data_IF_602280375794
#
_entry.id   IF_602280375794
#
_cell.length_a   1.000
_cell.length_b   1.000
_cell.length_c   1.000
_cell.angle_alpha   90.00
_cell.angle_beta   90.00
_cell.angle_gamma   90.00
#
_symmetry.space_group_name_H-M   'P 1'
#
loop_
_entity.id
_entity.type
_entity.pdbx_description
1 polymer ?
#
# COMPACT_ATOMS: atom_id res chain seq x y z
N UNK A 1 29.99 11.22 -49.97
CA UNK A 1 29.67 11.87 -48.53
C UNK A 1 28.41 12.24 -48.29
N UNK A 2 27.70 10.71 -47.59
CA UNK A 2 26.60 10.63 -47.61
C UNK A 2 26.57 11.07 -46.35
N UNK A 3 26.05 12.11 -45.21
CA UNK A 3 26.27 12.22 -43.81
C UNK A 3 24.96 11.62 -43.29
N UNK A 4 25.03 10.49 -42.42
CA UNK A 4 23.76 9.89 -41.45
C UNK A 4 23.50 10.70 -40.79
N UNK A 5 22.34 11.28 -41.07
CA UNK A 5 21.33 11.64 -39.95
C UNK A 5 20.62 10.76 -39.38
N UNK A 6 21.32 11.02 -38.10
CA UNK A 6 20.86 9.83 -36.75
C UNK A 6 19.57 10.88 -36.18
N UNK A 7 18.21 10.27 -36.44
CA UNK A 7 17.23 10.75 -35.70
C UNK A 7 17.48 10.40 -34.35
N UNK A 8 17.34 11.15 -33.49
CA UNK A 8 17.50 10.88 -32.16
C UNK A 8 15.86 10.80 -31.35
N UNK A 9 15.01 9.86 -31.32
CA UNK A 9 13.70 9.79 -31.07
C UNK A 9 13.96 9.67 -29.98
N UNK A 10 13.38 11.44 -28.85
CA UNK A 10 13.30 11.67 -27.96
C UNK A 10 12.15 10.54 -27.11
N UNK A 11 12.30 9.82 -26.60
CA UNK A 11 11.81 9.01 -25.53
C UNK A 11 10.45 9.77 -24.86
N UNK A 12 9.22 10.65 -25.20
CA UNK A 12 8.69 10.95 -24.33
C UNK A 12 7.98 10.24 -23.41
N UNK A 13 8.61 9.82 -22.44
CA UNK A 13 8.15 9.37 -21.12
C UNK A 13 6.71 9.83 -20.37
N UNK A 14 5.33 9.36 -20.74
CA UNK A 14 4.66 9.78 -19.99
C UNK A 14 5.02 9.54 -18.42
N UNK A 15 5.62 10.58 -17.82
CA UNK A 15 5.57 10.94 -16.33
C UNK A 15 3.83 11.61 -16.29
N UNK A 16 3.18 10.17 -15.87
CA UNK A 16 1.70 10.84 -15.31
C UNK A 16 1.75 10.96 -14.44
N UNK A 17 1.76 12.26 -14.02
CA UNK A 17 1.24 12.77 -12.85
C UNK A 17 0.02 12.95 -12.75
N UNK A 18 -0.51 11.84 -11.76
CA UNK A 18 -1.30 12.66 -11.00
C UNK A 18 -1.65 10.87 -10.47
N UNK A 19 -2.36 11.04 -9.11
CA UNK A 19 -1.70 9.94 -8.21
C UNK A 19 -2.75 9.81 -6.91
N UNK A 20 -2.89 8.54 -6.76
CA UNK A 20 -3.48 7.92 -5.59
C UNK A 20 -3.32 6.86 -4.61
N UNK A 21 -2.85 6.94 -3.63
CA UNK A 21 -2.31 5.93 -2.89
C UNK A 21 -2.78 5.32 -1.69
N UNK A 22 -2.22 3.95 -1.47
CA UNK A 22 -2.86 3.84 0.03
C UNK A 22 -2.28 4.26 1.10
N UNK A 23 -2.40 5.02 2.38
CA UNK A 23 -1.83 6.23 3.15
C UNK A 23 -1.89 4.54 4.11
N UNK A 24 -3.30 4.30 4.86
CA UNK A 24 -3.16 3.71 6.10
C UNK A 24 -4.57 2.34 5.69
N UNK A 25 -4.10 1.50 6.27
CA UNK A 25 -4.55 0.00 5.92
C UNK A 25 -4.64 -0.94 7.77
N UNK A 26 -5.38 -0.87 7.95
CA UNK A 26 -5.72 -1.82 9.34
C UNK A 26 -7.00 -3.16 8.70
N UNK A 27 -6.41 -4.51 9.52
CA UNK A 27 -6.98 -5.53 9.32
C UNK A 27 -7.96 -5.89 10.10
N UNK A 28 -8.98 -6.88 9.99
CA UNK A 28 -10.18 -7.24 10.74
C UNK A 28 -9.72 -7.68 12.20
N UNK A 29 -8.35 -8.08 12.52
CA UNK A 29 -7.75 -8.52 13.25
C UNK A 29 -6.98 -7.57 14.19
N UNK A 30 -6.66 -6.42 13.61
CA UNK A 30 -6.09 -5.18 14.08
C UNK A 30 -4.64 -4.62 13.71
N UNK A 31 -3.83 -3.98 14.10
CA UNK A 31 -2.51 -4.13 13.17
C UNK A 31 -2.83 -2.87 12.08
N UNK A 32 -1.86 -2.18 11.77
CA UNK A 32 -1.53 -0.79 10.82
C UNK A 32 -0.71 -0.84 10.18
N UNK A 33 -0.87 -0.91 8.60
CA UNK A 33 -0.07 -0.55 7.87
C UNK A 33 -0.16 0.44 6.92
N UNK A 34 1.00 0.64 5.94
CA UNK A 34 1.20 1.53 4.75
C UNK A 34 1.66 0.60 3.46
N UNK A 35 1.19 1.43 2.08
CA UNK A 35 1.74 0.53 1.06
C UNK A 35 3.32 0.51 1.66
N UNK A 36 4.17 -0.03 0.67
CA UNK A 36 4.98 -0.08 0.52
C UNK A 36 5.64 1.05 -0.30
N UNK A 37 6.89 1.88 -0.10
CA UNK A 37 7.55 2.49 -0.63
C UNK A 37 6.90 4.60 -0.14
N UNK A 38 5.96 4.37 0.25
CA UNK A 38 5.08 5.34 1.17
C UNK A 38 6.18 6.04 2.21
N UNK A 39 6.17 7.23 2.42
CA UNK A 39 7.69 8.42 3.10
C UNK A 39 6.39 8.98 3.88
N UNK A 40 5.34 9.05 4.53
CA UNK A 40 4.65 9.52 5.48
C UNK A 40 4.34 10.84 5.53
N UNK A 41 4.61 11.96 6.39
CA UNK A 41 4.49 13.24 6.63
C UNK A 41 5.50 13.79 6.20
N UNK A 42 6.47 13.56 4.91
CA UNK A 42 7.68 14.12 4.38
C UNK A 42 7.01 14.95 2.91
N UNK A 43 6.01 13.68 2.78
CA UNK A 43 5.27 14.37 1.17
C UNK A 43 3.88 14.78 1.77
N UNK A 44 4.15 16.23 1.23
CA UNK A 44 3.30 17.36 1.96
C UNK A 44 1.63 17.16 0.91
N UNK A 45 0.61 16.72 1.53
CA UNK A 45 -0.62 16.51 1.27
C UNK A 45 -1.31 17.51 0.01
N UNK A 46 -0.64 18.95 0.04
CA UNK A 46 -1.11 19.89 -0.82
C UNK A 46 0.28 20.95 -1.69
N UNK A 47 0.48 20.99 -2.60
CA UNK A 47 1.15 21.92 -3.03
C UNK A 47 1.31 21.59 -4.62
N UNK A 48 2.62 21.75 -5.29
CA UNK A 48 2.56 21.03 -6.62
C UNK A 48 3.29 19.88 -6.50
N UNK A 49 2.42 19.28 -7.66
CA UNK A 49 2.13 17.43 -7.95
C UNK A 49 3.72 16.80 -7.81
N UNK A 50 4.80 17.49 -8.27
CA UNK A 50 5.99 16.87 -8.27
C UNK A 50 6.76 17.21 -6.99
N UNK A 51 5.80 17.81 -6.21
CA UNK A 51 6.55 17.79 -4.36
C UNK A 51 5.16 16.74 -3.46
N UNK A 52 4.18 16.76 -4.16
CA UNK A 52 2.94 16.06 -3.63
C UNK A 52 2.75 14.35 -3.63
N UNK A 53 3.15 14.06 -4.69
CA UNK A 53 2.95 12.92 -5.40
C UNK A 53 4.28 12.00 -5.27
N UNK A 54 5.08 11.85 -4.80
CA UNK A 54 6.45 11.14 -4.94
C UNK A 54 6.63 9.94 -4.12
N UNK A 55 5.72 9.80 -3.70
CA UNK A 55 5.24 8.39 -2.97
C UNK A 55 4.46 7.33 -3.52
N UNK A 56 3.05 7.65 -4.73
CA UNK A 56 2.40 7.40 -4.87
C UNK A 56 3.11 5.93 -5.89
N UNK A 57 2.60 4.93 -5.68
CA UNK A 57 2.70 3.99 -6.49
C UNK A 57 2.32 3.58 -7.72
N UNK A 58 3.21 3.38 -9.21
CA UNK A 58 2.42 3.50 -10.29
C UNK A 58 2.48 2.22 -11.09
N UNK A 59 1.70 1.22 -10.93
CA UNK A 59 2.00 0.23 -12.09
C UNK A 59 1.89 0.04 -13.68
N UNK A 60 2.47 -0.84 -14.11
CA UNK A 60 2.65 -0.86 -15.83
C UNK A 60 1.22 -1.08 -16.39
N UNK A 61 0.67 -2.13 -15.75
CA UNK A 61 -0.64 -2.49 -16.16
C UNK A 61 -2.25 -2.18 -15.66
N UNK A 62 -2.92 -1.90 -16.52
CA UNK A 62 -4.79 -1.37 -15.64
C UNK A 62 -5.47 -2.37 -15.35
N UNK A 63 -4.79 -3.78 -15.50
CA UNK A 63 -5.11 -5.31 -15.03
C UNK A 63 -4.85 -5.27 -13.37
N UNK A 64 -5.39 -5.31 -12.87
CA UNK A 64 -4.74 -5.54 -11.37
C UNK A 64 -4.04 -7.00 -11.01
N UNK A 65 -4.46 -7.67 -11.93
CA UNK A 65 -3.70 -9.22 -11.95
C UNK A 65 -2.60 -8.99 -13.09
N UNK A 66 -1.63 -8.60 -12.69
CA UNK A 66 -0.18 -8.66 -12.92
C UNK A 66 0.61 -8.50 -11.73
N UNK A 67 2.17 -9.05 -12.12
CA UNK A 67 3.16 -9.39 -11.32
C UNK A 67 3.87 -7.65 -10.92
N UNK A 68 4.38 -7.37 -9.80
CA UNK A 68 5.13 -6.33 -9.92
C UNK A 68 4.54 -5.46 -8.74
N UNK A 69 5.98 -4.86 -7.66
CA UNK A 69 5.64 -4.03 -6.61
C UNK A 69 5.53 -2.66 -7.10
N UNK A 70 5.41 -2.44 -8.35
CA UNK A 70 5.40 -0.86 -8.96
C UNK A 70 6.11 -0.20 -8.63
N UNK A 71 6.35 1.31 -8.69
CA UNK A 71 7.17 1.98 -8.23
C UNK A 71 6.85 3.24 -8.26
N UNK A 72 7.75 4.28 -7.26
CA UNK A 72 7.14 5.80 -6.82
C UNK A 72 8.58 6.36 -7.69
N UNK A 73 7.85 7.95 -7.26
CA UNK A 73 8.83 8.96 -8.46
C UNK A 73 9.74 9.21 -6.96
N UNK A 74 9.55 8.87 -5.97
CA UNK A 74 10.78 9.48 -4.65
C UNK A 74 11.81 8.27 -4.39
N UNK A 75 10.80 6.94 -4.66
CA UNK A 75 11.63 5.36 -4.31
C UNK A 75 12.33 4.78 -5.47
N UNK A 76 12.04 5.17 -6.18
CA UNK A 76 11.79 4.24 -7.49
C UNK A 76 11.20 3.11 -7.42
N UNK A 77 11.70 2.08 -7.72
CA UNK A 77 11.30 0.38 -8.11
C UNK A 77 10.66 -0.06 -6.98
N UNK A 78 10.00 -0.25 -6.29
CA UNK A 78 8.93 -0.63 -5.06
C UNK A 78 9.85 -2.30 -4.88
N UNK A 79 10.26 -2.57 -3.76
CA UNK A 79 10.69 -3.90 -3.04
C UNK A 79 10.25 -4.27 -1.97
N UNK A 80 10.38 -5.56 -1.60
CA UNK A 80 10.42 -5.87 0.46
C UNK A 80 11.00 -5.16 1.11
N UNK A 81 12.19 -4.88 0.80
CA UNK A 81 13.35 -4.16 1.82
C UNK A 81 12.56 -2.87 1.74
N UNK A 82 11.61 -2.24 1.39
CA UNK A 82 10.51 -0.83 1.75
C UNK A 82 9.38 -1.67 2.79
N UNK A 83 9.51 -2.56 3.36
CA UNK A 83 8.64 -3.05 4.14
C UNK A 83 9.25 -2.45 5.90
N UNK A 84 10.37 -2.41 5.81
CA UNK A 84 11.27 -1.49 7.41
C UNK A 84 10.60 -0.19 7.32
N UNK A 85 10.49 0.38 6.22
CA UNK A 85 9.97 1.60 6.36
C UNK A 85 8.73 1.76 6.60
N UNK A 86 7.92 1.09 5.81
CA UNK A 86 6.81 1.27 5.81
C UNK A 86 6.24 0.55 7.44
N UNK A 87 6.20 0.05 8.12
CA UNK A 87 6.50 -0.69 9.48
C UNK A 87 6.63 0.86 10.42
N UNK A 88 7.78 1.17 10.02
CA UNK A 88 8.70 2.74 10.50
C UNK A 88 7.25 3.40 10.71
N UNK A 89 6.85 3.70 9.41
CA UNK A 89 5.15 4.45 9.67
C UNK A 89 4.66 4.04 10.17
N UNK A 90 4.29 2.56 10.70
CA UNK A 90 2.66 2.45 10.72
C UNK A 90 2.70 1.52 12.16
N UNK A 91 3.89 1.23 12.54
CA UNK A 91 4.12 1.14 14.00
C UNK A 91 4.69 -0.50 13.58
N UNK A 92 4.96 -1.55 14.82
CA UNK A 92 5.88 -2.76 14.39
C UNK A 92 4.72 -4.15 14.11
N UNK A 93 3.68 -3.74 14.27
CA UNK A 93 2.84 -4.64 13.82
C UNK A 93 1.98 -4.65 12.46
N UNK A 94 1.83 -5.50 11.65
CA UNK A 94 1.71 -5.52 9.89
C UNK A 94 0.11 -5.54 10.18
N UNK A 95 -0.87 -5.00 9.26
CA UNK A 95 -2.36 -5.54 9.43
C UNK A 95 -2.93 -6.63 9.34
N UNK A 96 -3.59 -6.91 10.37
CA UNK A 96 -4.00 -8.56 10.60
C UNK A 96 -5.04 -8.90 10.48
N UNK A 97 -5.16 -10.41 9.01
CA UNK A 97 -6.60 -10.66 8.78
C UNK A 97 -6.54 -11.92 9.00
N UNK A 98 -7.95 -12.20 9.15
CA UNK A 98 -8.64 -13.45 9.56
C UNK A 98 -8.55 -14.11 8.22
N UNK A 99 -9.02 -15.24 7.58
CA UNK A 99 -9.63 -16.04 6.64
C UNK A 99 -11.16 -15.48 6.77
N UNK A 100 -11.68 -15.27 5.82
CA UNK A 100 -12.86 -14.66 5.65
C UNK A 100 -13.74 -12.90 6.46
N UNK A 101 -12.40 -12.42 6.44
CA UNK A 101 -11.94 -11.28 7.36
C UNK A 101 -11.76 -10.09 6.32
N UNK A 102 -11.73 -8.83 6.71
CA UNK A 102 -11.42 -7.58 5.96
C UNK A 102 -10.47 -6.96 6.07
N UNK A 103 -10.04 -5.97 5.13
CA UNK A 103 -9.29 -5.04 5.02
C UNK A 103 -9.70 -3.69 4.86
N UNK A 104 -9.39 -2.91 5.62
CA UNK A 104 -10.10 -1.67 5.53
C UNK A 104 -8.79 -0.63 5.33
N UNK A 105 -9.59 0.58 4.85
CA UNK A 105 -7.76 1.54 4.87
C UNK A 105 -8.23 2.82 4.30
N UNK A 106 -7.41 4.14 3.87
CA UNK A 106 -7.57 5.33 3.14
C UNK A 106 -6.64 5.37 2.35
N UNK A 107 -7.79 5.31 0.82
CA UNK A 107 -7.25 6.28 0.32
C UNK A 107 -6.60 7.18 -0.30
N UNK A 108 -5.37 7.81 -0.43
CA UNK A 108 -5.80 9.44 -0.82
C UNK A 108 -5.47 9.63 -2.27
N UNK A 109 -6.07 10.30 -2.67
CA UNK A 109 -6.24 10.38 -4.18
C UNK A 109 -5.64 12.63 -4.03
N UNK A 110 -4.83 12.55 -4.35
CA UNK A 110 -3.72 13.79 -4.90
C UNK A 110 -4.26 14.65 -5.43
N UNK A 111 -5.02 13.80 -6.87
CA UNK A 111 -5.59 14.62 -8.16
C UNK A 111 -6.35 14.04 -8.59
N UNK A 112 -6.99 14.42 -9.66
CA UNK A 112 -8.22 13.87 -10.26
C UNK A 112 -8.77 12.58 -10.74
N UNK A 113 -7.34 12.01 -11.18
CA UNK A 113 -7.06 10.82 -12.00
C UNK A 113 -6.19 9.54 -11.21
N UNK A 114 -6.15 10.36 -9.59
CA UNK A 114 -5.75 8.78 -8.64
C UNK A 114 -7.56 8.67 -8.43
N UNK A 115 -8.34 8.88 -8.66
CA UNK A 115 -9.85 8.48 -7.99
C UNK A 115 -10.29 6.64 -8.38
N UNK A 116 -11.72 6.42 -7.95
CA UNK A 116 -11.84 5.29 -8.13
C UNK A 116 -12.07 4.64 -9.55
N UNK A 117 -12.80 3.51 -9.54
CA UNK A 117 -12.83 2.66 -8.45
C UNK A 117 -11.76 1.73 -8.48
N UNK A 118 -11.46 1.14 -7.20
CA UNK A 118 -10.09 0.71 -7.30
C UNK A 118 -10.97 -0.82 -6.62
N UNK A 119 -9.34 -1.69 -7.05
CA UNK A 119 -9.34 -3.23 -7.01
C UNK A 119 -8.41 -3.66 -6.34
N UNK A 120 -8.70 -4.86 -5.78
CA UNK A 120 -7.47 -5.31 -4.94
C UNK A 120 -7.53 -6.84 -4.93
N UNK A 121 -6.04 -6.95 -5.50
CA UNK A 121 -5.55 -8.72 -5.21
C UNK A 121 -4.30 -8.85 -4.14
N UNK A 122 -4.74 -10.30 -3.63
CA UNK A 122 -3.94 -10.99 -2.81
C UNK A 122 -2.77 -12.02 -3.07
N UNK A 123 -1.50 -11.37 -2.98
CA UNK A 123 -0.66 -12.77 -3.66
C UNK A 123 -0.20 -13.38 -1.85
N UNK A 124 -0.74 -14.80 -2.01
CA UNK A 124 -0.46 -15.42 -0.93
C UNK A 124 1.18 -15.92 -0.51
N UNK A 125 2.15 -15.72 -1.30
CA UNK A 125 3.72 -16.00 -1.14
C UNK A 125 4.59 -15.09 -0.44
N UNK A 126 3.36 -13.51 -0.97
CA UNK A 126 4.48 -12.58 -0.99
C UNK A 126 5.35 -12.08 -1.24
N UNK A 127 5.25 -12.18 -2.85
CA UNK A 127 6.73 -12.03 -4.18
C UNK A 127 6.61 -11.48 -4.76
N UNK A 128 5.14 -10.75 -4.73
CA UNK A 128 4.62 -10.00 -6.10
C UNK A 128 4.08 -10.41 -7.19
N UNK A 129 3.58 -12.21 -6.77
CA UNK A 129 2.95 -12.83 -8.14
C UNK A 129 1.84 -12.54 -8.16
N UNK A 130 1.04 -11.51 -8.53
CA UNK A 130 -0.24 -10.75 -8.60
C UNK A 130 -1.22 -11.56 -9.50
N UNK A 131 -0.60 -12.30 -10.60
CA UNK A 131 -1.22 -12.88 -11.39
C UNK A 131 -1.95 -13.93 -11.25
N UNK A 132 -1.24 -14.66 -10.35
CA UNK A 132 -1.70 -16.01 -9.58
C UNK A 132 -2.32 -15.65 -8.09
N UNK A 133 -2.47 -13.95 -7.95
CA UNK A 133 -3.16 -13.62 -6.92
C UNK A 133 -4.68 -14.00 -6.91
N UNK A 134 -5.43 -14.26 -5.40
CA UNK A 134 -6.65 -14.35 -5.10
C UNK A 134 -7.09 -12.87 -5.01
N UNK A 135 -7.99 -12.20 -6.10
CA UNK A 135 -9.07 -11.35 -6.11
C UNK A 135 -9.88 -11.20 -4.72
N UNK A 136 -9.73 -10.03 -4.24
CA UNK A 136 -10.64 -9.49 -3.09
C UNK A 136 -11.65 -8.82 -3.39
N UNK A 137 -12.72 -9.10 -2.68
CA UNK A 137 -14.22 -8.69 -3.22
C UNK A 137 -14.37 -6.96 -2.24
N UNK A 138 -14.77 -6.18 -3.51
CA UNK A 138 -15.13 -5.10 -2.73
C UNK A 138 -16.47 -4.77 -2.08
N UNK A 139 -16.17 -4.25 -0.67
CA UNK A 139 -17.31 -4.12 0.37
C UNK A 139 -17.29 -2.41 0.19
N UNK A 140 -16.66 -1.81 0.40
CA UNK A 140 -16.30 -0.25 0.34
C UNK A 140 -15.28 0.40 -0.74
N UNK A 141 -16.49 1.25 -1.17
CA UNK A 141 -15.34 1.89 -2.92
C UNK A 141 -15.48 3.12 -2.66
N UNK A 142 -13.93 4.02 -3.03
CA UNK A 142 -14.38 5.10 -3.55
C UNK A 142 -14.83 5.93 -4.44
N UNK A 143 -15.17 6.99 -4.50
CA UNK A 143 -15.64 8.01 -5.72
C UNK A 143 -14.89 7.61 -6.62
N UNK A 144 -15.53 7.87 -7.63
CA UNK A 144 -14.31 7.34 -9.26
C UNK A 144 -15.61 6.89 -10.22
N UNK A 145 -14.86 7.24 -11.66
CA UNK A 145 -14.86 5.89 -12.74
C UNK A 145 -13.76 6.34 -13.88
N UNK A 146 -13.50 4.92 -13.65
CA UNK A 146 -12.09 4.23 -15.09
C UNK A 146 -10.53 5.23 -14.13
N UNK A 147 -10.74 5.41 -12.77
CA UNK A 147 -9.73 6.26 -12.39
C UNK A 147 -9.72 7.69 -11.99
N UNK A 148 -10.76 8.24 -12.56
CA UNK A 148 -10.85 10.09 -12.58
C UNK A 148 -12.69 9.94 -11.73
N UNK A 149 -12.42 11.45 -10.91
CA UNK A 149 -13.60 12.07 -10.74
C UNK A 149 -14.87 12.07 -11.53
N UNK A 150 -15.62 11.91 -11.50
CA UNK A 150 -17.09 12.86 -12.50
C UNK A 150 -17.56 13.78 -11.98
N UNK A 151 -17.06 15.19 -12.48
CA UNK A 151 -17.41 16.49 -12.48
C UNK A 151 -16.91 17.53 -11.98
N UNK A 152 -14.84 16.78 -12.32
CA UNK A 152 -14.25 17.85 -12.06
C UNK A 152 -13.96 18.95 -13.16
N UNK A 153 -14.19 20.36 -13.08
CA UNK A 153 -13.84 21.18 -13.89
C UNK A 153 -13.14 20.84 -15.17
N UNK A 154 -12.61 20.00 -15.47
CA UNK A 154 -11.56 19.72 -16.51
C UNK A 154 -11.68 20.83 -17.87
N UNK A 155 -12.18 21.79 -17.62
CA UNK A 155 -12.24 22.87 -19.13
C UNK A 155 -12.20 24.27 -18.69
N UNK A 156 -10.68 24.57 -18.06
CA UNK A 156 -10.69 25.98 -18.68
C UNK A 156 -9.39 24.99 -19.89
N UNK A 157 -10.04 24.56 -21.56
CA UNK A 157 -9.25 23.95 -21.99
C UNK A 157 -8.94 25.80 -22.60
N UNK A 158 -7.59 26.00 -22.23
CA UNK A 158 -6.63 27.02 -22.55
C UNK A 158 -6.35 26.82 -24.52
N UNK A 159 -7.36 27.57 -25.19
CA UNK A 159 -7.51 27.87 -26.66
C UNK A 159 -6.31 28.16 -26.96
N UNK A 160 -5.19 28.30 -26.06
CA UNK A 160 -3.70 28.38 -26.24
C UNK A 160 -3.20 27.11 -27.27
N UNK A 161 -3.14 27.63 -28.72
CA UNK A 161 -2.78 26.20 -29.45
C UNK A 161 -1.37 25.85 -29.39
N UNK A 162 -0.88 26.29 -28.08
CA UNK A 162 0.74 25.32 -27.98
C UNK A 162 0.21 25.01 -26.78
N UNK A 163 -0.97 24.47 -26.76
CA UNK A 163 -0.80 23.81 -25.41
C UNK A 163 -1.06 21.93 -25.46
N UNK A 164 -0.89 21.64 -26.45
CA UNK A 164 -0.27 20.11 -27.03
C UNK A 164 1.19 19.92 -26.56
N UNK A 165 1.71 21.14 -26.50
CA UNK A 165 3.14 21.00 -26.20
C UNK A 165 3.34 21.57 -24.43
N UNK A 166 2.09 21.46 -23.55
CA UNK A 166 2.10 21.72 -22.44
C UNK A 166 1.58 20.34 -21.50
N UNK A 167 2.49 19.91 -20.87
CA UNK A 167 1.81 18.23 -20.34
C UNK A 167 0.63 19.14 -19.09
N UNK A 168 -0.13 19.15 -19.05
CA UNK A 168 -1.27 19.22 -18.62
C UNK A 168 -1.61 18.38 -17.17
N UNK A 169 -1.09 18.19 -16.10
CA UNK A 169 -1.13 17.10 -15.40
C UNK A 169 -2.74 17.02 -14.70
N UNK A 170 -3.34 16.54 -13.75
CA UNK A 170 -4.68 16.24 -13.46
C UNK A 170 -4.95 17.60 -12.68
N UNK A 171 -6.15 18.35 -12.56
CA UNK A 171 -6.42 18.94 -11.31
C UNK A 171 -6.03 18.05 -9.57
N UNK A 172 -5.15 19.07 -8.67
CA UNK A 172 -5.60 18.57 -7.50
C UNK A 172 -6.46 18.86 -6.63
N UNK A 173 -6.59 17.70 -6.13
CA UNK A 173 -8.23 17.23 -5.01
C UNK A 173 -7.55 17.36 -4.14
N UNK A 174 -6.74 16.70 -3.62
CA UNK A 174 -5.91 16.05 -2.31
C UNK A 174 -7.24 15.79 -1.07
N UNK A 175 -8.20 14.94 -1.25
CA UNK A 175 -8.92 14.13 -0.49
C UNK A 175 -8.54 12.51 -0.16
N UNK A 176 -9.16 12.05 0.83
CA UNK A 176 -9.21 11.06 1.29
C UNK A 176 -10.29 10.44 1.64
N UNK A 177 -10.41 8.88 0.99
CA UNK A 177 -11.78 8.23 0.82
C UNK A 177 -11.14 6.78 1.69
N UNK A 178 -12.35 6.13 2.88
CA UNK A 178 -12.72 5.35 3.37
C UNK A 178 -12.82 3.74 2.00
N UNK A 179 -12.17 2.90 2.00
CA UNK A 179 -12.16 1.80 1.53
C UNK A 179 -12.25 0.58 2.60
N UNK A 180 -13.07 -0.77 1.83
CA UNK A 180 -12.76 -2.05 2.44
C UNK A 180 -13.25 -2.97 1.67
N UNK A 181 -12.02 -4.36 1.81
CA UNK A 181 -12.19 -5.41 0.90
C UNK A 181 -12.47 -6.35 1.92
N UNK A 182 -13.20 -7.33 1.31
CA UNK A 182 -13.64 -8.39 1.86
C UNK A 182 -12.40 -9.74 1.21
N UNK A 183 -11.50 -11.04 2.36
CA UNK A 183 -10.81 -11.73 2.14
C UNK A 183 -11.46 -13.29 2.00
N UNK A 184 -11.56 -13.93 1.20
CA UNK A 184 -12.14 -15.18 0.78
C UNK A 184 -11.95 -16.22 1.95
N UNK A 185 -12.65 -16.90 2.64
CA UNK A 185 -12.49 -17.27 3.79
C UNK A 185 -11.91 -18.84 3.85
N UNK A 186 -10.84 -18.98 2.40
CA UNK A 186 -10.21 -20.21 2.37
C UNK A 186 -8.56 -19.64 2.33
N UNK A 187 -8.40 -18.35 2.28
CA UNK A 187 -6.80 -17.71 1.91
C UNK A 187 -6.38 -17.79 3.33
N UNK A 188 -4.68 -18.05 2.44
CA UNK A 188 -3.68 -18.68 3.60
C UNK A 188 -2.62 -17.68 3.06
N UNK A 189 -1.97 -17.45 3.67
CA UNK A 189 -0.54 -16.68 3.18
C UNK A 189 0.78 -17.81 3.67
N UNK A 190 1.92 -17.48 3.05
CA UNK A 190 3.39 -18.98 2.80
C UNK A 190 4.01 -17.75 2.77
N UNK A 191 4.08 -16.74 2.55
CA UNK A 191 5.29 -15.60 2.33
C UNK A 191 5.88 -15.16 4.02
N UNK A 192 7.44 -14.84 3.58
CA UNK A 192 7.83 -14.71 4.85
C UNK A 192 8.88 -13.50 4.51
N UNK A 193 8.81 -12.42 5.22
CA UNK A 193 9.37 -10.75 4.83
C UNK A 193 9.55 -10.24 5.86
N UNK A 194 11.28 -10.15 6.08
CA UNK A 194 11.36 -9.45 7.01
C UNK A 194 11.44 -10.85 8.29
N UNK A 195 11.38 -11.67 8.39
CA UNK A 195 11.41 -12.64 9.39
C UNK A 195 9.84 -12.90 10.10
N UNK A 196 9.06 -12.47 9.29
CA UNK A 196 7.21 -12.36 9.61
C UNK A 196 7.24 -13.49 8.56
N UNK A 197 6.06 -14.63 9.37
CA UNK A 197 5.71 -15.44 8.97
C UNK A 197 4.27 -15.28 8.58
N UNK A 198 3.77 -15.98 7.15
CA UNK A 198 2.30 -15.59 7.30
C UNK A 198 1.81 -14.60 6.45
N UNK A 199 3.08 -13.94 5.53
CA UNK A 199 2.50 -12.86 5.07
C UNK A 199 2.25 -12.95 3.97
N UNK A 200 1.32 -11.86 3.59
CA UNK A 200 0.83 -11.99 2.12
C UNK A 200 0.69 -10.54 1.78
N UNK A 201 1.02 -10.36 0.16
CA UNK A 201 1.09 -9.05 -0.18
C UNK A 201 -0.60 -8.05 -0.92
N UNK A 202 -1.08 -7.40 -0.80
CA UNK A 202 -2.28 -6.81 -1.27
C UNK A 202 -1.92 -5.89 -2.05
N UNK A 203 -1.87 -5.97 -3.44
CA UNK A 203 -2.18 -4.68 -4.30
C UNK A 203 -3.67 -4.30 -4.44
N UNK A 204 -3.65 -3.33 -3.89
CA UNK A 204 -4.39 -2.34 -4.03
C UNK A 204 -4.52 -1.10 -5.33
N UNK A 205 -5.41 -1.13 -6.75
CA UNK A 205 -5.19 -0.06 -7.38
C UNK A 205 -6.34 0.24 -7.82
N UNK A 206 -6.62 1.69 -9.10
CA UNK A 206 -7.49 2.26 -9.40
C UNK A 206 -7.45 0.75 -11.33
N UNK A 207 -8.04 1.67 -12.26
CA UNK A 207 -7.82 0.96 -13.41
C UNK A 207 -7.53 2.35 -14.38
N UNK A 208 -6.73 3.47 -14.15
CA UNK A 208 -6.48 4.34 -14.92
C UNK A 208 -5.36 4.16 -16.33
N UNK A 209 -5.68 4.91 -17.31
CA UNK A 209 -4.97 4.63 -18.35
C UNK A 209 -3.63 5.21 -18.18
N UNK A 210 -3.64 6.44 -17.67
CA UNK A 210 -2.24 7.23 -17.40
C UNK A 210 -1.44 6.41 -16.64
N UNK A 211 -1.76 5.80 -15.77
CA UNK A 211 -0.89 4.31 -14.69
C UNK A 211 -1.63 3.94 -13.66
N UNK A 212 -1.74 2.98 -13.12
CA UNK A 212 -2.79 2.18 -12.23
C UNK A 212 -2.28 2.82 -10.93
N UNK A 213 -2.69 3.78 -10.18
CA UNK A 213 -2.00 4.22 -9.34
C UNK A 213 -2.97 3.33 -7.89
N UNK A 214 -2.00 3.33 -6.71
CA UNK A 214 -2.70 2.93 -5.52
C UNK A 214 -1.28 2.34 -4.50
N UNK A 215 -0.99 1.27 -4.25
CA UNK A 215 0.32 0.61 -3.86
C UNK A 215 0.03 -0.48 -3.37
N UNK A 216 1.32 -1.51 -2.87
CA UNK A 216 1.45 -2.87 -2.59
C UNK A 216 1.32 -3.01 -0.58
N UNK A 217 0.51 -3.60 0.05
CA UNK A 217 0.47 -3.49 1.27
C UNK A 217 0.93 -5.13 1.67
N UNK A 218 1.97 -4.99 2.72
CA UNK A 218 2.42 -6.14 3.11
C UNK A 218 1.04 -6.27 4.33
N UNK A 219 0.46 -7.89 4.76
CA UNK A 219 -0.03 -7.86 5.36
C UNK A 219 -0.18 -9.43 5.95
N UNK A 220 -0.62 -9.82 7.32
CA UNK A 220 -0.05 -11.37 7.93
C UNK A 220 -1.52 -11.85 8.32
N UNK A 221 -1.40 -12.62 7.36
CA UNK A 221 -2.43 -13.76 8.45
C UNK A 221 -2.52 -14.45 9.50
N UNK A 222 -3.48 -13.91 10.82
CA UNK A 222 -3.87 -14.55 11.90
C UNK A 222 -5.10 -15.66 11.85
N UNK A 223 -4.90 -16.84 12.91
CA UNK A 223 -6.04 -17.48 13.12
C UNK A 223 -7.09 -16.79 13.37
N UNK A 224 -8.22 -17.50 13.13
CA UNK A 224 -9.58 -16.77 13.51
C UNK A 224 -9.99 -16.65 14.98
N UNK A 225 -9.60 -15.10 15.77
CA UNK A 225 -9.88 -15.06 17.06
C UNK A 225 -8.46 -15.13 18.12
N UNK A 226 -7.36 -15.18 16.86
CA UNK A 226 -5.52 -14.73 18.02
C UNK A 226 -5.98 -13.27 17.99
N UNK A 227 -5.33 -12.59 18.79
CA UNK A 227 -4.81 -11.17 19.06
C UNK A 227 -3.80 -11.18 18.78
N UNK A 228 -3.25 -10.15 17.86
CA UNK A 228 -2.18 -10.25 17.12
C UNK A 228 -0.71 -10.02 17.73
N UNK A 229 0.23 -10.73 17.16
CA UNK A 229 1.67 -11.05 17.94
C UNK A 229 2.34 -9.82 17.49
N UNK A 230 2.81 -9.14 19.12
CA UNK A 230 3.34 -8.05 18.96
C UNK A 230 4.82 -8.55 19.04
N UNK A 231 5.80 -7.81 18.14
CA UNK A 231 7.30 -8.16 17.64
C UNK A 231 7.76 -6.90 18.87
N UNK A 232 8.17 -7.63 19.83
CA UNK A 232 9.42 -6.90 21.05
C UNK A 232 10.60 -7.32 20.06
N UNK A 233 11.11 -6.00 19.92
CA UNK A 233 12.73 -5.78 19.07
C UNK A 233 13.28 -6.30 20.03
N UNK A 234 13.94 -7.44 20.17
CA UNK A 234 14.93 -8.41 21.05
C UNK A 234 16.47 -7.48 20.13
N UNK A 235 16.82 -6.56 21.06
CA UNK A 235 18.37 -7.05 21.01
C UNK A 235 18.97 -8.09 21.47
N UNK A 236 19.78 -8.79 21.19
CA UNK A 236 20.35 -9.97 21.81
C UNK A 236 21.02 -9.50 22.44
N UNK A 237 21.13 -10.30 23.63
CA UNK A 237 22.59 -10.60 24.24
C UNK A 237 22.67 -12.06 25.17
N UNK A 238 22.97 -12.81 25.06
CA UNK A 238 22.58 -14.24 25.54
C UNK A 238 23.68 -14.75 27.00
N UNK A 239 23.05 -15.24 27.36
CA UNK A 239 23.61 -15.97 28.98
C UNK A 239 22.86 -17.38 28.69
N UNK A 240 23.26 -18.26 29.21
CA UNK A 240 22.83 -19.88 29.05
C UNK A 240 23.03 -20.10 30.54
N UNK A 241 21.91 -21.49 30.29
CA UNK A 241 21.94 -22.47 31.21
C UNK A 241 21.51 -22.40 32.78
N UNK A 242 20.53 -22.81 33.25
CA UNK A 242 20.12 -23.41 34.31
C UNK A 242 19.09 -23.89 34.35
N UNK A 243 18.79 -25.26 34.48
CA UNK A 243 18.30 -26.76 34.58
C UNK A 243 18.16 -26.90 36.09
N UNK A 244 16.75 -26.19 36.04
CA UNK A 244 16.32 -26.38 37.82
C UNK A 244 14.88 -26.48 38.60
N UNK A 245 14.42 -27.79 38.41
CA UNK A 245 12.81 -28.44 38.60
C UNK A 245 12.92 -27.37 40.00
N UNK A 246 11.49 -27.03 40.75
CA UNK A 246 11.22 -26.94 41.84
C UNK A 246 9.70 -26.32 42.63
N UNK A 247 8.91 -26.87 42.82
CA UNK A 247 7.92 -26.29 43.69
C UNK A 247 7.88 -25.50 44.41
N UNK A 248 6.68 -24.51 44.57
CA UNK A 248 6.56 -23.61 45.61
C UNK A 248 5.48 -22.66 45.59
N UNK A 249 5.02 -22.85 46.11
CA UNK A 249 3.19 -22.10 46.48
C UNK A 249 3.42 -20.77 47.17
N UNK A 250 3.42 -20.07 46.81
CA UNK A 250 3.14 -18.93 48.11
C UNK A 250 2.38 -18.29 48.23
N UNK A 251 1.09 -18.59 49.54
CA UNK A 251 0.16 -18.05 50.08
C UNK A 251 0.32 -16.56 50.33
N UNK A 252 -0.18 -15.29 49.76
CA UNK A 252 0.04 -14.14 50.94
C UNK A 252 -1.51 -13.72 50.94
N UNK A 253 -2.38 -13.95 52.20
CA UNK A 253 -3.53 -13.62 52.71
C UNK A 253 -3.57 -12.75 53.75
N UNK A 254 -4.85 -11.73 54.26
CA UNK A 254 -5.14 -11.23 55.72
C UNK A 254 -3.39 -10.12 56.03
N UNK A 255 -4.01 -8.88 56.67
CA UNK A 255 -5.45 -8.86 56.67
C UNK A 255 -5.05 -6.85 57.39
N UNK A 256 -5.50 -6.15 57.01
CA UNK A 256 -6.34 -5.66 58.06
C UNK A 256 -6.02 -4.05 58.84
N UNK A 257 -6.40 -2.65 58.46
CA UNK A 257 -6.58 -1.69 59.46
C UNK A 257 -7.22 -0.51 59.07
N UNK A 258 -8.21 -0.17 59.47
CA UNK A 258 -8.82 1.54 59.51
C UNK A 258 -9.38 2.46 58.18
#
# INVERSE_FOLDING_TARGET
MLTHATVLALALTPLASAHGKVAVVTGNAGGNGTALAIQGGIVPGSGPNSKTEVDTTVFHHTSIRTNGLGKTTGAGHNDLGQLVHAMALSGPTLPQLTPGGNLTGIFHVVTADGAGPIQAVLDTTATGQFSDGVPLTVVMQIPGVGGNFVGGNNNKRSLNPLSWLRKRGAANVNQSFEFAFAVPENTTCTGVVAGMTGVCLVKVANANQAGPFGGVVPVQMVAAGAAAPVVTGGTGVGAGTGTGTGSGVVVCGGTGQA
#
